data_IF_649102285170
#
_entry.id   IF_649102285170
#
_cell.length_a   1.000
_cell.length_b   1.000
_cell.length_c   1.000
_cell.angle_alpha   90.00
_cell.angle_beta   90.00
_cell.angle_gamma   90.00
#
_symmetry.space_group_name_H-M   'P 1'
#
loop_
_entity.id
_entity.type
_entity.pdbx_description
1 polymer ?
#
# COMPACT_ATOMS: atom_id res chain seq x y z
N UNK A 1 28.18 41.53 -12.65
CA UNK A 1 28.19 40.32 -11.84
C UNK A 1 26.26 40.47 -11.30
N UNK A 2 26.09 40.06 -12.72
CA UNK A 2 24.52 39.86 -12.38
C UNK A 2 23.69 38.60 -11.15
N UNK A 3 23.27 38.90 -10.33
CA UNK A 3 22.94 38.23 -9.35
C UNK A 3 21.23 37.55 -10.09
N UNK A 4 21.76 36.70 -10.68
CA UNK A 4 20.68 35.61 -10.62
C UNK A 4 19.76 35.27 -10.22
N UNK A 5 18.64 35.60 -9.92
CA UNK A 5 17.90 34.75 -8.32
C UNK A 5 17.99 33.70 -8.74
N UNK A 6 18.02 32.56 -7.34
CA UNK A 6 18.07 31.73 -6.80
C UNK A 6 17.11 30.80 -7.70
N UNK A 7 15.70 31.22 -7.16
CA UNK A 7 14.62 30.76 -7.74
C UNK A 7 14.22 30.55 -8.78
N UNK A 8 15.02 31.40 -10.05
CA UNK A 8 14.14 30.71 -11.27
C UNK A 8 14.84 30.42 -12.43
N UNK A 9 16.62 29.87 -11.69
CA UNK A 9 17.27 29.29 -12.40
C UNK A 9 16.30 27.77 -12.15
N UNK A 10 16.31 26.81 -10.82
CA UNK A 10 15.11 25.98 -10.36
C UNK A 10 14.09 25.28 -11.24
N UNK A 11 12.99 27.03 -11.64
CA UNK A 11 12.20 26.52 -11.79
C UNK A 11 12.37 26.70 -13.08
N UNK A 12 13.07 27.24 -14.22
CA UNK A 12 13.67 26.63 -15.78
C UNK A 12 14.08 25.32 -15.78
N UNK A 13 14.75 24.60 -14.80
CA UNK A 13 15.53 23.14 -14.75
C UNK A 13 14.46 22.37 -14.96
N UNK A 14 13.97 22.44 -13.82
CA UNK A 14 12.24 22.08 -14.02
C UNK A 14 11.37 22.15 -14.63
N UNK A 15 11.29 23.05 -15.38
CA UNK A 15 10.36 23.59 -16.56
C UNK A 15 10.75 22.58 -17.94
N UNK A 16 11.87 22.10 -18.03
CA UNK A 16 12.51 21.38 -18.94
C UNK A 16 12.67 20.36 -18.66
N UNK A 17 13.09 19.85 -17.74
CA UNK A 17 12.77 18.27 -17.04
C UNK A 17 11.25 17.53 -17.33
N UNK A 18 10.24 18.57 -16.83
CA UNK A 18 9.17 18.03 -16.63
C UNK A 18 8.15 18.56 -18.23
N UNK A 19 8.84 18.78 -19.31
CA UNK A 19 8.73 18.74 -20.69
C UNK A 19 9.51 17.48 -21.49
N UNK A 20 10.29 16.69 -20.40
CA UNK A 20 10.60 15.21 -21.03
C UNK A 20 11.85 15.32 -21.46
N UNK A 21 12.84 16.38 -20.93
CA UNK A 21 14.24 16.45 -21.39
C UNK A 21 15.06 16.02 -20.15
N UNK A 22 16.14 14.87 -20.65
CA UNK A 22 16.96 14.32 -19.55
C UNK A 22 17.93 15.20 -19.04
N UNK A 23 18.07 14.85 -17.80
CA UNK A 23 19.41 15.76 -17.29
C UNK A 23 20.76 15.95 -18.03
N UNK A 24 20.71 15.57 -18.63
CA UNK A 24 22.22 15.63 -19.86
C UNK A 24 21.79 16.39 -20.82
N UNK A 25 20.68 16.70 -21.06
CA UNK A 25 20.06 17.42 -22.58
C UNK A 25 19.95 18.60 -21.60
N UNK A 26 19.51 19.04 -20.53
CA UNK A 26 19.26 20.35 -19.79
C UNK A 26 20.30 20.91 -19.17
N UNK A 27 21.56 19.89 -19.22
CA UNK A 27 23.00 20.78 -19.02
C UNK A 27 23.82 20.90 -19.87
N UNK A 28 23.41 20.18 -21.12
CA UNK A 28 24.27 20.91 -22.33
C UNK A 28 22.96 21.95 -22.89
N UNK A 29 22.49 22.20 -22.51
CA UNK A 29 21.40 23.78 -22.93
C UNK A 29 22.26 24.80 -22.03
N UNK A 30 22.38 24.34 -20.54
CA UNK A 30 22.94 25.55 -19.74
C UNK A 30 24.58 25.60 -19.81
N UNK A 31 24.73 25.06 -20.69
CA UNK A 31 26.29 24.98 -21.31
C UNK A 31 26.86 24.54 -19.80
N UNK A 32 26.71 23.15 -19.27
CA UNK A 32 27.42 23.21 -18.45
C UNK A 32 27.35 21.33 -18.16
N UNK A 33 27.90 20.37 -17.56
CA UNK A 33 27.89 19.36 -17.10
C UNK A 33 26.75 18.62 -16.14
N UNK A 34 26.64 17.26 -16.10
CA UNK A 34 25.57 16.63 -15.21
C UNK A 34 26.05 16.98 -13.83
N UNK A 35 27.24 16.39 -13.61
CA UNK A 35 27.81 16.62 -12.43
C UNK A 35 27.87 18.35 -11.49
N UNK A 36 28.23 19.23 -12.33
CA UNK A 36 27.97 20.74 -12.36
C UNK A 36 26.60 20.80 -11.73
N UNK A 37 25.76 20.41 -12.56
CA UNK A 37 24.38 20.67 -12.57
C UNK A 37 24.00 20.41 -11.34
N UNK A 38 24.19 19.19 -11.00
CA UNK A 38 24.13 18.40 -9.66
C UNK A 38 24.61 19.26 -8.31
N UNK A 39 25.80 19.62 -8.40
CA UNK A 39 26.74 20.30 -7.50
C UNK A 39 25.80 21.49 -7.21
N UNK A 40 25.35 22.28 -8.14
CA UNK A 40 24.76 23.76 -8.22
C UNK A 40 23.25 23.84 -7.57
N UNK A 41 22.76 22.66 -7.66
CA UNK A 41 21.66 22.51 -7.28
C UNK A 41 21.44 21.98 -5.52
N UNK A 42 22.70 20.84 -5.46
CA UNK A 42 23.12 20.59 -4.23
C UNK A 42 23.35 21.60 -3.07
N UNK A 43 23.90 22.80 -3.82
CA UNK A 43 24.19 24.08 -3.36
C UNK A 43 23.25 24.83 -2.97
N UNK A 44 22.19 24.53 -3.73
CA UNK A 44 20.73 25.17 -3.01
C UNK A 44 19.79 24.91 -2.44
N UNK A 45 20.46 23.73 -1.96
CA UNK A 45 19.26 22.76 -1.01
C UNK A 45 18.33 22.22 -1.70
N UNK A 46 18.24 21.83 -2.95
CA UNK A 46 18.07 20.86 -3.90
C UNK A 46 18.39 19.48 -3.92
N UNK A 47 17.61 18.54 -4.19
CA UNK A 47 17.91 17.37 -4.59
C UNK A 47 17.31 16.42 -5.77
N UNK A 48 18.23 15.72 -6.72
CA UNK A 48 16.95 15.21 -8.07
C UNK A 48 16.03 14.07 -7.25
N UNK A 49 15.04 14.41 -7.42
CA UNK A 49 14.30 12.97 -7.10
C UNK A 49 13.56 12.40 -8.95
N UNK A 50 14.10 10.74 -8.28
CA UNK A 50 14.09 10.37 -9.39
C UNK A 50 12.77 9.50 -9.90
N UNK A 51 11.76 9.26 -9.00
CA UNK A 51 10.89 9.55 -9.19
C UNK A 51 9.53 10.37 -10.26
N UNK A 52 9.77 11.55 -9.42
CA UNK A 52 8.88 13.11 -9.98
C UNK A 52 10.06 13.33 -10.66
N UNK A 53 11.25 12.65 -11.41
CA UNK A 53 12.43 13.57 -12.41
C UNK A 53 12.49 14.89 -12.20
N UNK A 54 12.39 15.62 -11.25
CA UNK A 54 13.21 16.38 -11.14
C UNK A 54 13.76 16.83 -9.80
N UNK A 55 14.19 18.09 -9.29
CA UNK A 55 14.62 19.08 -8.18
C UNK A 55 13.66 19.06 -7.79
N UNK A 56 13.36 18.55 -6.11
CA UNK A 56 12.95 19.09 -5.47
C UNK A 56 13.51 19.65 -3.70
N UNK A 57 13.18 20.43 -2.95
CA UNK A 57 13.78 21.18 -2.24
C UNK A 57 14.46 19.96 -1.22
N UNK A 58 15.13 19.97 -0.54
CA UNK A 58 15.67 19.36 0.68
C UNK A 58 15.11 19.29 1.69
N UNK A 59 14.19 19.05 2.20
CA UNK A 59 13.37 19.43 3.64
C UNK A 59 14.23 18.65 4.73
N UNK A 60 14.12 19.32 5.68
CA UNK A 60 14.81 19.07 7.26
C UNK A 60 14.23 17.29 7.31
N UNK A 61 15.15 16.49 8.06
CA UNK A 61 14.51 15.53 8.45
C UNK A 61 13.49 15.24 9.53
N UNK A 62 13.49 16.36 10.29
CA UNK A 62 11.99 16.16 11.16
C UNK A 62 10.57 16.49 10.03
N UNK A 63 10.64 17.43 9.12
CA UNK A 63 9.51 17.60 8.31
C UNK A 63 8.82 16.15 7.30
N UNK A 64 10.36 15.57 7.22
CA UNK A 64 10.30 13.98 6.36
C UNK A 64 9.51 12.98 7.55
N UNK A 65 9.88 13.33 8.69
CA UNK A 65 9.22 12.30 9.72
C UNK A 65 7.83 12.30 10.20
N UNK A 66 7.69 13.84 10.22
CA UNK A 66 6.39 14.31 10.32
C UNK A 66 5.14 13.88 9.47
N UNK A 67 5.78 14.22 8.02
CA UNK A 67 4.94 13.57 7.10
C UNK A 67 4.80 12.08 7.19
N UNK A 68 5.59 11.23 7.22
CA UNK A 68 5.92 9.81 7.41
C UNK A 68 4.58 9.25 8.37
N UNK A 69 4.83 9.87 9.33
CA UNK A 69 3.70 9.89 10.79
C UNK A 69 2.77 9.95 10.53
N UNK A 70 2.11 11.28 9.80
CA UNK A 70 0.79 11.03 9.16
C UNK A 70 0.39 10.33 8.62
N UNK A 71 1.05 9.58 6.96
CA UNK A 71 0.66 8.97 6.36
C UNK A 71 0.13 7.30 7.13
N UNK A 72 1.11 7.28 7.88
CA UNK A 72 0.97 6.14 8.99
C UNK A 72 -0.54 6.14 9.42
N UNK A 73 -0.76 7.76 10.11
CA UNK A 73 -2.46 7.44 11.08
C UNK A 73 -3.43 7.53 10.08
N UNK A 74 -3.01 7.60 8.75
CA UNK A 74 -4.55 8.41 8.04
C UNK A 74 -4.71 6.38 7.26
N UNK A 75 -3.48 5.61 7.08
CA UNK A 75 -3.48 4.03 6.58
C UNK A 75 -4.31 3.39 8.28
N UNK A 76 -3.49 3.91 9.43
CA UNK A 76 -4.17 3.04 10.48
C UNK A 76 -6.02 3.34 10.27
N UNK A 77 -6.08 4.76 10.06
CA UNK A 77 -7.91 5.19 9.97
C UNK A 77 -8.42 4.44 9.35
N UNK A 78 -7.67 4.31 8.00
CA UNK A 78 -8.51 3.63 6.52
C UNK A 78 -8.80 1.84 6.90
N UNK A 79 -7.42 1.45 7.74
CA UNK A 79 -7.96 -0.28 8.25
C UNK A 79 -8.70 0.37 9.11
N UNK A 80 -8.83 0.69 10.13
CA UNK A 80 -9.97 0.81 11.15
C UNK A 80 -11.17 0.88 10.73
N UNK A 81 -11.29 1.49 9.36
CA UNK A 81 -12.87 2.20 8.88
C UNK A 81 -12.98 1.21 8.04
N UNK A 82 -12.43 0.27 7.22
CA UNK A 82 -12.66 -1.18 6.68
C UNK A 82 -12.67 -1.84 7.77
N UNK A 83 -14.29 -1.84 8.27
CA UNK A 83 -14.75 -2.89 9.22
C UNK A 83 -14.56 -4.04 8.71
N UNK A 84 -13.31 -4.70 10.04
CA UNK A 84 -13.35 -5.88 10.38
C UNK A 84 -14.60 -6.94 9.72
N UNK A 85 -14.19 -7.28 8.50
CA UNK A 85 -15.08 -8.10 7.82
C UNK A 85 -15.40 -9.41 8.31
N UNK A 86 -15.91 -9.29 9.63
CA UNK A 86 -15.96 -10.33 10.46
C UNK A 86 -14.75 -11.64 10.73
N UNK A 87 -13.80 -11.37 10.60
CA UNK A 87 -12.81 -12.42 9.90
C UNK A 87 -13.62 -13.32 11.22
N UNK A 88 -14.31 -14.56 10.08
CA UNK A 88 -14.28 -15.82 10.69
C UNK A 88 -13.09 -16.37 11.31
N UNK A 89 -12.83 -16.25 12.82
CA UNK A 89 -11.76 -16.62 13.16
C UNK A 89 -12.19 -17.87 13.17
N UNK A 90 -11.92 -18.36 12.89
CA UNK A 90 -11.85 -20.37 12.61
C UNK A 90 -11.05 -20.42 13.46
N UNK A 91 -11.29 -21.17 14.87
CA UNK A 91 -10.48 -21.50 15.94
C UNK A 91 -9.18 -22.68 15.10
N UNK A 92 -8.43 -22.31 14.93
CA UNK A 92 -7.01 -23.21 14.58
C UNK A 92 -6.93 -24.92 14.99
N UNK A 93 -7.30 -24.24 16.35
CA UNK A 93 -7.49 -25.53 17.56
C UNK A 93 -8.35 -26.65 17.29
N UNK A 94 -9.47 -26.55 16.96
CA UNK A 94 -10.61 -27.32 16.66
C UNK A 94 -10.07 -27.88 15.22
N UNK A 95 -9.60 -27.83 14.28
CA UNK A 95 -9.10 -27.89 12.42
C UNK A 95 -7.97 -28.99 12.79
N UNK A 96 -7.07 -28.81 14.11
CA UNK A 96 -6.16 -29.82 13.92
C UNK A 96 -6.66 -31.38 14.26
N UNK A 97 -6.29 -32.40 13.37
CA UNK A 97 -6.77 -33.27 13.46
C UNK A 97 -6.66 -34.02 12.29
N UNK A 98 -7.27 -35.39 12.03
CA UNK A 98 -7.45 -36.60 10.83
C UNK A 98 -8.68 -36.11 10.40
N UNK A 99 -8.70 -36.07 8.80
CA UNK A 99 -10.11 -35.96 8.33
C UNK A 99 -10.35 -37.22 8.12
N UNK A 100 -11.80 -37.29 8.47
CA UNK A 100 -12.44 -38.37 8.36
C UNK A 100 -13.76 -38.01 7.41
N UNK A 101 -14.41 -38.95 6.41
CA UNK A 101 -14.79 -38.74 5.40
C UNK A 101 -16.42 -39.17 6.32
N UNK A 102 -17.69 -38.27 6.23
CA UNK A 102 -18.59 -38.45 7.03
C UNK A 102 -19.87 -38.08 5.83
N UNK A 103 -21.17 -38.28 5.37
CA UNK A 103 -22.04 -38.20 4.39
C UNK A 103 -23.31 -37.55 5.66
N UNK A 104 -23.73 -36.72 5.35
CA UNK A 104 -25.36 -36.08 5.69
C UNK A 104 -25.94 -35.35 5.08
N UNK A 105 -27.46 -35.82 5.50
CA UNK A 105 -28.37 -34.86 4.28
C UNK A 105 -28.58 -33.43 5.35
N UNK A 106 -28.87 -32.72 3.80
CA UNK A 106 -28.97 -31.41 4.16
C UNK A 106 -30.54 -30.94 3.75
N UNK A 107 -31.68 -29.89 4.28
CA UNK A 107 -32.78 -29.70 3.46
C UNK A 107 -32.38 -29.16 2.22
N UNK A 108 -32.83 -28.72 1.38
CA UNK A 108 -32.95 -28.29 0.03
C UNK A 108 -32.58 -26.88 0.17
N UNK A 109 -33.31 -25.82 1.05
CA UNK A 109 -33.41 -24.25 1.00
C UNK A 109 -31.64 -24.36 2.54
N UNK A 110 -31.47 -25.15 2.74
CA UNK A 110 -30.17 -25.15 3.86
C UNK A 110 -28.79 -25.23 2.71
N UNK A 111 -29.15 -26.17 1.74
CA UNK A 111 -27.82 -26.82 0.99
C UNK A 111 -27.51 -25.43 -0.37
N UNK A 112 -28.66 -25.00 -0.73
CA UNK A 112 -28.53 -23.54 -1.83
C UNK A 112 -28.04 -22.67 -0.64
N UNK A 113 -28.22 -22.37 0.07
CA UNK A 113 -27.76 -20.95 0.87
C UNK A 113 -26.42 -20.94 1.56
N UNK A 114 -25.57 -22.55 1.37
CA UNK A 114 -24.43 -23.22 2.33
C UNK A 114 -23.67 -22.96 1.07
N UNK A 115 -24.12 -23.38 -0.38
CA UNK A 115 -23.52 -23.53 -1.82
C UNK A 115 -23.10 -22.05 -1.69
N UNK A 116 -24.54 -20.99 -1.46
CA UNK A 116 -23.87 -19.92 -2.45
C UNK A 116 -22.85 -18.94 -1.42
N UNK A 117 -23.22 -19.49 -0.47
CA UNK A 117 -22.05 -18.69 0.80
C UNK A 117 -20.43 -19.06 0.49
N UNK A 118 -20.44 -20.38 0.17
CA UNK A 118 -18.84 -20.82 -0.10
C UNK A 118 -18.49 -20.45 -1.61
N UNK A 119 -19.62 -20.38 -2.45
CA UNK A 119 -18.85 -19.27 -3.76
C UNK A 119 -18.49 -17.82 -3.22
N UNK A 120 -18.76 -17.38 -2.54
CA UNK A 120 -18.66 -15.72 -1.88
C UNK A 120 -17.15 -16.09 -1.30
N UNK A 121 -17.01 -17.04 -0.39
CA UNK A 121 -16.00 -17.46 0.55
C UNK A 121 -15.25 -18.45 -0.43
N UNK A 122 -14.43 -18.55 -1.40
CA UNK A 122 -13.80 -19.26 -1.44
C UNK A 122 -11.95 -19.67 -1.03
N UNK A 123 -11.80 -18.59 -0.12
CA UNK A 123 -10.80 -19.05 1.18
C UNK A 123 -11.44 -19.62 2.07
N UNK A 124 -12.40 -20.25 2.59
CA UNK A 124 -12.57 -21.10 3.57
C UNK A 124 -13.38 -22.54 2.88
N UNK A 125 -12.99 -23.33 3.56
CA UNK A 125 -13.26 -24.96 2.78
C UNK A 125 -14.48 -25.42 3.30
N UNK A 126 -15.52 -25.80 2.76
CA UNK A 126 -16.46 -26.21 2.72
C UNK A 126 -16.49 -27.10 4.42
N UNK A 127 -15.20 -28.23 4.47
CA UNK A 127 -15.31 -29.18 5.59
C UNK A 127 -14.87 -28.50 6.90
N UNK A 128 -14.53 -26.84 6.73
CA UNK A 128 -13.82 -26.46 8.30
C UNK A 128 -15.04 -25.29 8.82
N UNK A 129 -16.10 -25.47 7.87
CA UNK A 129 -16.99 -24.32 7.91
C UNK A 129 -18.14 -25.74 8.72
N UNK A 130 -18.36 -26.68 8.01
CA UNK A 130 -19.04 -27.90 8.73
C UNK A 130 -18.63 -28.12 9.63
N UNK A 131 -16.97 -28.27 10.47
CA UNK A 131 -16.86 -28.44 11.60
C UNK A 131 -16.81 -27.48 12.42
N UNK A 132 -16.61 -26.43 12.32
CA UNK A 132 -17.04 -25.05 13.07
C UNK A 132 -18.40 -24.96 13.76
N UNK A 133 -19.13 -25.73 12.40
CA UNK A 133 -20.64 -24.99 12.93
C UNK A 133 -21.25 -26.22 13.84
N UNK A 134 -21.01 -27.54 13.37
CA UNK A 134 -21.37 -28.46 14.60
C UNK A 134 -20.88 -28.84 15.61
N UNK A 135 -19.17 -28.16 15.96
CA UNK A 135 -18.62 -27.83 17.21
C UNK A 135 -18.94 -27.27 18.05
N UNK A 136 -19.67 -25.81 17.87
CA UNK A 136 -20.69 -24.94 17.91
C UNK A 136 -21.44 -25.07 18.80
N UNK A 137 -22.01 -25.97 17.75
CA UNK A 137 -23.60 -26.42 18.33
C UNK A 137 -23.90 -27.12 19.30
N UNK A 138 -22.86 -28.25 19.43
CA UNK A 138 -22.25 -28.85 20.45
C UNK A 138 -22.08 -28.58 22.02
N UNK A 139 -21.39 -27.30 21.58
CA UNK A 139 -20.82 -26.47 22.71
C UNK A 139 -21.94 -25.40 23.13
N UNK A 140 -22.55 -25.10 22.55
CA UNK A 140 -23.89 -23.84 22.81
C UNK A 140 -25.21 -24.98 23.31
N UNK A 141 -25.08 -25.85 23.25
CA UNK A 141 -26.29 -26.78 23.66
C UNK A 141 -25.70 -28.43 24.76
N UNK A 142 -24.63 -27.79 25.55
CA UNK A 142 -23.80 -28.85 26.32
C UNK A 142 -24.62 -28.48 27.78
#
# INVERSE_FOLDING_TARGET
MSNVNNFDLVREINSLLNKGMSLNDVAKQLKTNKKDLLKVMKGRDYIFDKSEGCFIQEKPIIQRIEKLEQQQREILELLSNTKQKNELKIDNDILNGKIIGRSFKLYENTSKKFTEFCKNHPELKMQEIITVALEKYMEDNK
#
